data_IF_742433077954
#
_entry.id   IF_742433077954
#
_cell.length_a   1.000
_cell.length_b   1.000
_cell.length_c   1.000
_cell.angle_alpha   90.00
_cell.angle_beta   90.00
_cell.angle_gamma   90.00
#
_symmetry.space_group_name_H-M   'P 1'
#
loop_
_entity.id
_entity.type
_entity.pdbx_description
1 polymer ?
#
# COMPACT_ATOMS: atom_id res chain seq x y z
N UNK A 1 1.18 -33.75 -14.04
CA UNK A 1 1.55 -32.58 -12.67
C UNK A 1 1.73 -31.11 -12.98
N UNK A 2 0.91 -30.52 -12.26
CA UNK A 2 0.48 -29.08 -12.39
C UNK A 2 0.12 -28.48 -10.79
N UNK A 3 1.87 -28.55 -10.46
CA UNK A 3 2.45 -28.30 -9.05
C UNK A 3 2.26 -26.05 -9.29
N UNK A 4 0.94 -25.80 -9.85
CA UNK A 4 0.92 -24.19 -9.94
C UNK A 4 0.57 -24.25 -8.44
N UNK A 5 0.64 -22.96 -7.58
CA UNK A 5 0.71 -22.28 -6.66
C UNK A 5 -1.38 -22.41 -6.35
N UNK A 6 -1.74 -22.43 -7.52
CA UNK A 6 -3.37 -22.51 -7.73
C UNK A 6 -3.94 -23.48 -8.32
N UNK A 7 -4.18 -24.60 -7.46
CA UNK A 7 -5.39 -25.87 -7.86
C UNK A 7 -6.70 -25.24 -9.09
N UNK A 8 -6.93 -26.28 -9.39
CA UNK A 8 -8.41 -25.32 -10.26
C UNK A 8 -9.56 -25.26 -9.74
N UNK A 9 -9.34 -25.70 -8.65
CA UNK A 9 -10.87 -25.61 -7.73
C UNK A 9 -10.40 -24.06 -7.23
N UNK A 10 -9.29 -23.67 -6.86
CA UNK A 10 -8.62 -22.56 -5.86
C UNK A 10 -8.87 -21.25 -7.16
N UNK A 11 -8.28 -21.65 -8.78
CA UNK A 11 -8.67 -20.58 -9.04
C UNK A 11 -10.22 -20.48 -9.47
N UNK A 12 -11.29 -21.71 -9.47
CA UNK A 12 -12.36 -21.28 -9.68
C UNK A 12 -13.02 -20.25 -9.20
N UNK A 13 -12.55 -20.81 -7.51
CA UNK A 13 -12.75 -19.53 -6.37
C UNK A 13 -12.72 -17.97 -6.71
N UNK A 14 -11.66 -18.13 -6.65
CA UNK A 14 -11.34 -16.73 -7.20
C UNK A 14 -11.57 -16.33 -7.84
N UNK A 15 -12.23 -16.90 -9.49
CA UNK A 15 -13.03 -16.13 -10.76
C UNK A 15 -13.91 -15.63 -10.46
N UNK A 16 -14.96 -16.28 -9.62
CA UNK A 16 -15.83 -16.46 -9.53
C UNK A 16 -15.84 -14.97 -7.73
N UNK A 17 -15.34 -14.84 -7.27
CA UNK A 17 -15.22 -14.02 -6.03
C UNK A 17 -15.07 -12.09 -6.81
N UNK A 18 -14.32 -12.22 -8.17
CA UNK A 18 -13.86 -10.99 -8.50
C UNK A 18 -14.88 -10.70 -9.71
N UNK A 19 -15.66 -11.73 -10.29
CA UNK A 19 -16.82 -11.36 -10.60
C UNK A 19 -17.99 -10.61 -9.98
N UNK A 20 -18.10 -11.39 -8.47
CA UNK A 20 -19.02 -10.88 -7.94
C UNK A 20 -18.72 -9.53 -7.13
N UNK A 21 -17.32 -8.80 -7.35
CA UNK A 21 -16.82 -7.51 -7.02
C UNK A 21 -16.79 -6.96 -8.04
N UNK A 22 -16.72 -7.73 -9.22
CA UNK A 22 -16.79 -6.17 -9.97
C UNK A 22 -18.64 -5.70 -10.72
N UNK A 23 -19.32 -6.61 -9.93
CA UNK A 23 -21.08 -5.74 -9.86
C UNK A 23 -20.87 -4.99 -8.86
N UNK A 24 -20.14 -4.81 -7.77
CA UNK A 24 -19.59 -4.18 -6.91
C UNK A 24 -19.15 -3.02 -6.60
N UNK A 25 -17.93 -3.12 -7.57
CA UNK A 25 -17.09 -1.69 -8.06
C UNK A 25 -17.95 -0.91 -9.01
N UNK A 26 -19.12 -1.31 -9.68
CA UNK A 26 -19.78 -0.32 -10.38
C UNK A 26 -20.57 0.63 -9.75
N UNK A 27 -20.72 0.05 -8.62
CA UNK A 27 -21.46 1.17 -7.39
C UNK A 27 -20.36 1.80 -6.98
N UNK A 28 -19.23 1.88 -7.14
CA UNK A 28 -17.98 2.66 -6.33
C UNK A 28 -18.42 4.36 -6.89
N UNK A 29 -18.81 5.06 -6.33
CA UNK A 29 -19.11 6.49 -6.26
C UNK A 29 -18.07 7.33 -7.47
N UNK A 30 -18.88 7.47 -8.61
CA UNK A 30 -17.70 7.95 -9.20
C UNK A 30 -16.92 9.57 -8.50
N UNK A 31 -15.76 9.58 -8.33
CA UNK A 31 -14.29 10.08 -8.03
C UNK A 31 -14.70 11.07 -8.92
N UNK A 32 -14.62 12.19 -8.50
CA UNK A 32 -14.87 13.28 -9.24
C UNK A 32 -13.11 13.86 -9.43
N UNK A 33 -13.11 13.95 -10.56
CA UNK A 33 -11.62 13.75 -11.29
C UNK A 33 -10.96 15.16 -10.30
N UNK A 34 -9.58 15.03 -9.90
CA UNK A 34 -8.95 15.89 -9.21
C UNK A 34 -8.28 17.12 -9.73
N UNK A 35 -9.06 18.70 -9.47
CA UNK A 35 -9.01 19.62 -10.00
C UNK A 35 -7.50 19.95 -10.31
N UNK A 36 -7.25 20.64 -11.38
CA UNK A 36 -5.74 20.92 -12.25
C UNK A 36 -4.46 21.78 -11.23
N UNK A 37 -3.82 20.91 -10.59
CA UNK A 37 -2.82 21.41 -9.08
C UNK A 37 -2.78 20.74 -8.11
N UNK A 38 -3.93 19.71 -7.89
CA UNK A 38 -3.92 18.03 -6.92
C UNK A 38 -2.85 17.20 -7.09
N UNK A 39 -1.64 17.56 -7.31
CA UNK A 39 -0.44 16.18 -7.15
C UNK A 39 -0.60 15.63 -5.61
N UNK A 40 -1.38 14.21 -6.19
CA UNK A 40 -1.50 13.17 -4.66
C UNK A 40 -1.60 14.43 -3.95
N UNK A 41 -3.40 13.63 -3.15
CA UNK A 41 -4.16 14.14 -1.57
C UNK A 41 -3.07 12.85 -0.51
N UNK A 42 -2.00 11.68 -1.12
CA UNK A 42 -1.58 11.00 -0.33
C UNK A 42 -0.80 10.85 -1.44
N UNK A 43 0.73 11.50 -0.44
CA UNK A 43 2.11 11.38 -1.36
C UNK A 43 2.56 10.22 -0.27
N UNK A 44 2.44 8.72 -0.83
CA UNK A 44 2.86 7.34 -0.19
C UNK A 44 3.97 7.26 0.07
N UNK A 45 4.76 8.87 -0.43
CA UNK A 45 6.48 8.41 -0.29
C UNK A 45 6.32 9.03 1.25
N UNK A 46 5.52 9.34 2.30
CA UNK A 46 5.81 10.35 3.37
C UNK A 46 5.90 10.08 4.42
N UNK A 47 5.17 8.52 4.62
CA UNK A 47 4.92 7.84 5.43
C UNK A 47 6.34 6.60 5.94
N UNK A 48 7.57 7.06 5.33
CA UNK A 48 8.80 6.83 6.01
C UNK A 48 9.39 5.37 5.11
N UNK A 49 10.58 5.54 4.57
CA UNK A 49 11.45 4.42 3.96
C UNK A 49 11.77 3.71 4.78
N UNK A 50 12.03 2.14 4.88
CA UNK A 50 12.57 0.83 5.75
C UNK A 50 13.64 1.49 6.33
N UNK A 51 14.49 1.20 7.63
CA UNK A 51 15.63 1.83 8.01
C UNK A 51 16.12 1.05 7.65
N UNK A 52 17.72 1.68 6.64
CA UNK A 52 18.33 1.41 6.17
C UNK A 52 19.18 0.21 7.26
N UNK A 53 18.87 0.43 8.49
CA UNK A 53 20.36 -0.34 9.55
C UNK A 53 19.46 -1.77 9.84
N UNK A 54 17.80 -1.57 10.18
CA UNK A 54 17.37 -3.02 10.40
C UNK A 54 16.09 -3.38 9.57
N UNK A 55 16.15 -2.52 8.26
CA UNK A 55 14.70 -2.77 7.88
C UNK A 55 13.08 -2.60 8.78
N UNK A 56 13.30 -1.49 9.52
CA UNK A 56 12.02 -1.34 10.58
C UNK A 56 11.63 -0.03 9.87
N UNK A 57 10.15 0.14 10.19
CA UNK A 57 9.18 1.23 10.40
C UNK A 57 9.79 2.25 10.79
N UNK A 58 9.97 3.49 10.47
CA UNK A 58 10.61 4.80 10.89
C UNK A 58 9.25 5.86 10.95
N UNK A 59 9.19 6.42 11.43
CA UNK A 59 7.89 7.13 12.12
C UNK A 59 8.65 8.59 12.41
N UNK A 60 7.73 9.92 11.61
CA UNK A 60 8.49 11.47 11.69
C UNK A 60 8.60 11.59 13.27
N UNK A 61 9.35 12.41 13.95
CA UNK A 61 9.23 12.53 15.19
C UNK A 61 10.23 13.72 15.30
N UNK A 62 9.59 14.94 14.99
CA UNK A 62 9.45 16.19 14.81
C UNK A 62 10.32 16.69 13.50
N UNK A 63 11.75 17.47 13.51
CA UNK A 63 12.25 17.31 12.34
C UNK A 63 12.97 16.12 11.78
N UNK A 64 12.99 14.73 12.52
CA UNK A 64 13.54 14.00 12.02
C UNK A 64 12.94 12.73 11.78
N UNK A 65 13.20 11.44 11.31
CA UNK A 65 12.75 10.33 11.21
C UNK A 65 13.43 9.17 12.49
N UNK A 66 12.65 8.81 13.26
CA UNK A 66 13.02 7.71 14.38
C UNK A 66 12.24 6.22 13.66
N UNK A 67 13.34 5.10 14.08
CA UNK A 67 13.07 3.78 13.95
C UNK A 67 12.57 3.24 14.81
N UNK A 68 11.25 2.48 15.18
CA UNK A 68 11.06 2.21 16.41
C UNK A 68 11.67 0.51 16.82
N UNK A 69 12.50 -0.33 16.28
CA UNK A 69 12.60 -1.28 16.36
C UNK A 69 14.37 -1.32 16.87
N UNK A 70 15.25 -0.41 16.22
CA UNK A 70 16.61 -0.14 16.11
C UNK A 70 17.15 1.33 17.17
N UNK A 71 16.03 2.35 17.34
CA UNK A 71 16.43 3.64 17.50
C UNK A 71 17.34 4.70 16.67
N UNK A 72 17.19 3.98 15.36
CA UNK A 72 18.29 4.80 14.57
C UNK A 72 17.39 5.68 13.89
N UNK A 73 17.76 7.52 13.87
CA UNK A 73 17.61 8.50 13.55
C UNK A 73 18.16 9.34 12.15
N UNK A 74 17.22 9.78 11.26
CA UNK A 74 18.10 10.02 9.85
C UNK A 74 16.77 11.30 9.80
N UNK A 75 17.79 12.33 9.14
CA UNK A 75 16.82 13.45 8.11
C UNK A 75 16.72 14.94 9.65
N UNK A 76 17.19 14.75 10.18
CA UNK A 76 17.06 16.10 11.67
C UNK A 76 18.00 17.35 10.96
N UNK A 77 17.14 19.01 10.93
CA UNK A 77 17.45 19.74 10.41
C UNK A 77 18.28 20.37 11.93
#
# INVERSE_FOLDING_TARGET
EEAGILTPEVKARLAAAYGEAGEHAAAAVALDAPPPGQTALFNQWEDAVECAKCGGRMVRTGSCYTCRDCGTNTGCS
#
